data_IF_865246839460
#
_entry.id   IF_865246839460
#
_cell.length_a   1.000
_cell.length_b   1.000
_cell.length_c   1.000
_cell.angle_alpha   90.00
_cell.angle_beta   90.00
_cell.angle_gamma   90.00
#
_symmetry.space_group_name_H-M   'P 1'
#
loop_
_entity.id
_entity.type
_entity.pdbx_description
1 polymer ?
#
# COMPACT_ATOMS: atom_id res chain seq x y z
N UNK A 1 26.91 10.25 -14.81
CA UNK A 1 26.98 9.05 -15.93
C UNK A 1 25.62 8.69 -15.70
N UNK A 2 24.83 7.97 -16.98
CA UNK A 2 23.07 7.66 -16.67
C UNK A 2 23.31 6.47 -16.81
N UNK A 3 23.56 5.26 -15.96
CA UNK A 3 23.08 3.91 -15.66
C UNK A 3 22.54 3.79 -16.13
N UNK A 4 22.79 2.57 -17.58
CA UNK A 4 21.54 1.94 -18.33
C UNK A 4 21.65 1.04 -17.41
N UNK A 5 19.94 0.56 -17.29
CA UNK A 5 19.78 -0.47 -16.63
C UNK A 5 18.91 -1.43 -17.36
N UNK A 6 19.65 -2.63 -17.92
CA UNK A 6 18.51 -3.27 -18.81
C UNK A 6 17.78 -4.64 -17.92
N UNK A 7 16.61 -4.75 -18.35
CA UNK A 7 15.43 -5.81 -18.17
C UNK A 7 14.04 -5.25 -17.94
N UNK A 8 13.76 -6.02 -17.80
CA UNK A 8 12.00 -6.80 -17.59
C UNK A 8 11.44 -5.20 -17.19
N UNK A 9 10.30 -4.89 -17.68
CA UNK A 9 9.37 -3.39 -17.19
C UNK A 9 8.21 -4.07 -17.52
N UNK A 10 7.43 -3.29 -16.28
CA UNK A 10 5.99 -4.04 -16.29
C UNK A 10 5.29 -2.44 -15.56
N UNK A 11 3.88 -2.26 -16.41
CA UNK A 11 3.11 -1.08 -15.62
C UNK A 11 2.14 -2.22 -15.25
N UNK A 12 2.17 -1.68 -13.52
CA UNK A 12 1.21 -2.24 -12.63
C UNK A 12 0.53 -1.14 -12.13
N UNK A 13 -0.80 -1.11 -11.63
CA UNK A 13 -2.03 0.06 -10.94
C UNK A 13 -1.15 1.23 -11.39
N UNK A 14 -0.91 1.82 -12.79
CA UNK A 14 -0.21 3.44 -13.15
C UNK A 14 0.86 3.60 -12.54
N UNK A 15 2.05 2.19 -11.91
CA UNK A 15 3.66 2.32 -11.20
C UNK A 15 3.94 1.88 -12.45
N UNK A 16 5.25 2.36 -12.86
CA UNK A 16 6.24 1.91 -14.04
C UNK A 16 7.72 1.52 -12.88
N UNK A 17 7.26 -0.15 -13.09
CA UNK A 17 8.55 -0.91 -12.92
C UNK A 17 9.49 -1.30 -13.82
N UNK A 18 10.92 -1.07 -13.07
CA UNK A 18 11.90 -1.96 -13.89
C UNK A 18 12.83 -2.74 -12.97
N UNK A 19 12.73 -4.09 -13.72
CA UNK A 19 13.41 -4.84 -13.15
C UNK A 19 12.99 -5.31 -11.72
N UNK A 20 11.51 -5.21 -11.36
CA UNK A 20 10.64 -5.89 -10.53
C UNK A 20 10.99 -4.33 -9.12
N UNK A 21 11.74 -3.45 -9.43
CA UNK A 21 11.69 -2.09 -8.56
C UNK A 21 10.62 -0.78 -8.91
N UNK A 22 10.00 -0.37 -8.05
CA UNK A 22 9.19 0.41 -8.54
C UNK A 22 9.95 1.82 -8.74
N UNK A 23 9.96 2.44 -9.92
CA UNK A 23 10.49 3.40 -10.18
C UNK A 23 10.21 4.71 -10.25
N UNK A 24 8.50 5.20 -10.88
CA UNK A 24 8.13 6.18 -10.75
C UNK A 24 6.23 5.65 -11.08
N UNK A 25 5.42 7.10 -11.03
CA UNK A 25 4.14 6.88 -10.79
C UNK A 25 3.96 7.78 -12.38
N UNK A 26 3.07 6.85 -13.14
CA UNK A 26 2.57 7.49 -14.64
C UNK A 26 1.35 8.51 -14.74
N UNK A 27 0.95 8.88 -13.03
CA UNK A 27 0.14 10.28 -13.15
C UNK A 27 1.16 11.23 -12.93
N UNK A 28 2.48 11.33 -12.70
CA UNK A 28 3.68 12.37 -12.64
C UNK A 28 3.96 12.67 -14.22
N UNK A 29 3.46 11.87 -15.03
CA UNK A 29 4.16 11.85 -16.82
C UNK A 29 3.76 13.50 -16.95
N UNK A 30 4.75 14.24 -17.54
CA UNK A 30 4.43 15.80 -18.02
C UNK A 30 4.25 15.88 -19.43
N UNK A 31 4.18 14.71 -20.17
CA UNK A 31 3.51 14.75 -21.61
C UNK A 31 3.64 13.52 -22.23
N UNK A 32 2.81 13.27 -23.35
CA UNK A 32 2.44 12.17 -24.07
C UNK A 32 3.74 11.83 -23.79
N UNK A 33 4.11 9.70 -23.97
CA UNK A 33 5.20 9.23 -24.44
C UNK A 33 5.82 9.56 -25.86
N UNK A 34 7.11 9.81 -25.78
CA UNK A 34 7.69 10.55 -26.80
C UNK A 34 8.45 9.08 -27.58
N UNK A 35 8.54 9.21 -29.46
CA UNK A 35 9.20 8.11 -29.77
C UNK A 35 10.32 8.34 -30.42
N UNK A 36 11.38 7.75 -29.46
CA UNK A 36 12.65 7.99 -30.22
C UNK A 36 13.05 7.57 -31.51
N UNK A 37 14.68 7.37 -31.96
CA UNK A 37 14.82 7.08 -33.14
C UNK A 37 14.40 5.64 -33.56
N UNK A 38 14.19 5.31 -34.98
CA UNK A 38 13.67 4.44 -35.49
C UNK A 38 12.23 3.46 -34.58
N UNK A 39 11.93 4.39 -33.55
CA UNK A 39 10.60 3.18 -33.51
C UNK A 39 10.41 2.32 -31.90
N UNK A 40 11.87 2.32 -31.60
CA UNK A 40 12.10 1.24 -31.04
C UNK A 40 12.64 2.22 -29.57
N UNK A 41 12.45 2.92 -29.15
CA UNK A 41 12.54 3.93 -27.97
C UNK A 41 11.11 4.46 -27.81
N UNK A 42 11.02 4.91 -26.51
CA UNK A 42 9.83 5.32 -26.06
C UNK A 42 10.50 6.24 -24.29
N UNK A 43 10.46 7.47 -24.74
CA UNK A 43 10.79 8.29 -23.50
C UNK A 43 9.94 8.38 -23.18
N UNK A 44 9.59 8.36 -21.68
CA UNK A 44 8.55 9.31 -20.42
C UNK A 44 9.26 10.32 -20.12
N UNK A 45 8.64 11.22 -20.29
CA UNK A 45 9.18 12.72 -19.38
C UNK A 45 8.15 12.78 -17.95
N UNK A 46 8.56 13.30 -16.62
CA UNK A 46 7.74 13.49 -15.61
C UNK A 46 8.04 14.75 -15.19
N UNK A 47 7.07 15.37 -14.97
CA UNK A 47 6.73 16.20 -14.40
C UNK A 47 7.25 16.69 -12.62
N UNK A 48 8.05 17.06 -12.34
CA UNK A 48 8.55 17.17 -11.10
C UNK A 48 10.35 18.37 -11.46
N UNK A 49 10.24 18.86 -10.29
CA UNK A 49 11.50 19.62 -9.88
C UNK A 49 12.77 19.33 -10.77
N UNK A 50 13.06 17.99 -10.53
CA UNK A 50 14.38 17.08 -11.67
C UNK A 50 13.88 17.44 -12.73
N UNK A 51 13.33 17.35 -13.36
CA UNK A 51 12.86 17.23 -14.70
C UNK A 51 12.99 15.56 -15.07
N UNK A 52 13.16 14.62 -14.41
CA UNK A 52 13.55 13.36 -14.74
C UNK A 52 12.67 12.84 -16.38
N UNK A 53 13.52 12.35 -17.21
CA UNK A 53 13.09 11.79 -18.17
C UNK A 53 13.64 9.98 -17.66
N UNK A 54 12.64 9.02 -18.73
CA UNK A 54 13.35 7.61 -18.41
C UNK A 54 13.15 6.83 -20.13
N UNK A 55 14.08 6.83 -20.19
CA UNK A 55 14.48 6.04 -21.78
C UNK A 55 14.31 4.55 -21.45
N UNK A 56 13.21 3.84 -22.48
CA UNK A 56 13.15 2.21 -22.51
C UNK A 56 13.28 2.22 -23.68
N UNK A 57 14.24 0.89 -24.11
CA UNK A 57 14.96 0.27 -25.87
C UNK A 57 14.20 -0.65 -25.88
N UNK A 58 13.13 -0.98 -26.67
CA UNK A 58 12.62 -2.32 -27.03
C UNK A 58 13.51 -2.84 -27.92
N UNK A 59 13.76 -4.42 -28.10
CA UNK A 59 14.50 -5.10 -29.46
C UNK A 59 13.52 -4.93 -30.85
N UNK A 60 12.32 -4.53 -30.23
CA UNK A 60 10.92 -4.65 -31.53
C UNK A 60 10.16 -3.59 -31.40
N UNK A 61 9.76 -2.72 -32.36
CA UNK A 61 9.09 -2.15 -32.77
C UNK A 61 8.12 -1.83 -32.00
N UNK A 62 7.44 -3.14 -32.29
CA UNK A 62 5.45 -3.88 -32.32
C UNK A 62 5.87 -3.62 -30.52
N UNK A 63 6.83 -3.92 -29.46
CA UNK A 63 6.89 -4.39 -27.94
C UNK A 63 6.65 -2.23 -27.88
N UNK A 64 7.53 -2.00 -28.46
CA UNK A 64 7.96 -0.46 -28.31
C UNK A 64 6.11 0.11 -28.17
N UNK A 65 5.56 -0.44 -29.13
CA UNK A 65 4.04 0.15 -29.84
C UNK A 65 3.17 -0.26 -28.55
N UNK A 66 3.30 -1.60 -28.39
CA UNK A 66 2.25 -1.84 -27.28
C UNK A 66 2.85 -1.55 -25.99
N UNK A 67 3.85 -0.62 -25.50
CA UNK A 67 4.20 -0.38 -24.46
C UNK A 67 3.56 0.86 -24.46
N UNK A 68 4.26 1.96 -25.49
CA UNK A 68 3.45 3.18 -25.29
C UNK A 68 1.90 3.16 -25.26
N UNK A 69 1.13 2.39 -25.97
CA UNK A 69 -0.44 2.39 -25.55
C UNK A 69 -0.79 1.80 -24.63
N UNK A 70 -0.06 0.57 -23.92
CA UNK A 70 -0.40 0.65 -22.26
C UNK A 70 -0.20 1.99 -21.32
N UNK A 71 1.04 2.95 -21.74
CA UNK A 71 1.05 4.21 -20.89
C UNK A 71 0.25 5.30 -21.52
N UNK A 72 -0.84 5.13 -22.67
CA UNK A 72 -1.49 6.18 -22.81
C UNK A 72 -2.84 5.86 -22.18
N UNK A 73 -3.54 4.05 -22.15
CA UNK A 73 -4.31 3.75 -21.80
C UNK A 73 -4.46 3.82 -19.91
N UNK A 74 -3.00 3.91 -19.66
CA UNK A 74 -3.24 3.92 -18.12
C UNK A 74 -3.38 5.54 -17.62
N UNK A 75 -2.58 6.30 -18.68
CA UNK A 75 -2.52 8.25 -18.02
C UNK A 75 -4.08 8.68 -18.32
N UNK A 76 -4.56 8.04 -19.68
CA UNK A 76 -6.32 8.46 -20.41
C UNK A 76 -7.42 8.77 -19.51
N UNK A 77 -6.97 7.55 -18.08
CA UNK A 77 -7.82 7.80 -17.41
C UNK A 77 -8.07 8.90 -16.54
N UNK A 78 -6.82 10.18 -16.75
CA UNK A 78 -7.22 11.01 -15.55
C UNK A 78 -8.32 11.98 -16.28
N UNK A 79 -8.97 11.65 -17.36
CA UNK A 79 -10.07 12.56 -18.03
C UNK A 79 -11.82 12.31 -17.50
N UNK A 80 -11.70 10.93 -17.61
CA UNK A 80 -13.11 10.24 -17.71
C UNK A 80 -13.36 10.37 -16.34
N UNK A 81 -13.96 11.37 -15.46
CA UNK A 81 -15.45 11.05 -14.79
C UNK A 81 -16.62 11.63 -15.26
N UNK A 82 -17.32 10.58 -16.18
CA UNK A 82 -18.35 11.07 -16.53
C UNK A 82 -18.67 9.20 -17.01
N UNK A 83 -19.53 8.60 -15.44
CA UNK A 83 -19.47 7.31 -15.74
C UNK A 83 -20.84 7.44 -16.51
N UNK A 84 -21.61 8.18 -16.43
CA UNK A 84 -23.23 8.68 -16.61
C UNK A 84 -22.91 8.50 -18.50
N UNK A 85 -21.92 8.82 -19.20
CA UNK A 85 -22.03 8.67 -20.73
C UNK A 85 -21.51 7.66 -21.84
N UNK A 86 -20.88 6.66 -21.03
CA UNK A 86 -20.49 5.21 -21.22
C UNK A 86 -22.03 4.14 -21.06
N UNK A 87 -22.59 4.48 -19.92
CA UNK A 87 -23.62 3.49 -20.21
C UNK A 87 -24.47 3.55 -20.91
N UNK A 88 -24.75 4.51 -21.84
CA UNK A 88 -26.04 5.15 -22.53
C UNK A 88 -25.27 4.29 -24.20
N UNK A 89 -24.00 4.37 -24.48
CA UNK A 89 -23.33 3.84 -26.21
C UNK A 89 -23.84 2.07 -25.70
N UNK A 90 -23.47 1.49 -24.78
CA UNK A 90 -23.68 0.33 -24.76
C UNK A 90 -24.87 -0.08 -25.22
N UNK A 91 -25.74 0.85 -23.86
CA UNK A 91 -27.31 0.56 -24.38
C UNK A 91 -28.32 0.31 -25.32
N UNK A 92 -27.51 1.58 -26.56
CA UNK A 92 -28.16 1.91 -27.53
C UNK A 92 -27.52 1.01 -28.77
N UNK A 93 -26.19 0.36 -28.43
CA UNK A 93 -25.36 -0.76 -29.42
C UNK A 93 -26.12 -1.69 -29.31
N UNK A 94 -26.48 -2.08 -27.61
CA UNK A 94 -27.61 -3.73 -27.74
C UNK A 94 -28.75 -3.57 -28.47
N UNK A 95 -29.34 -2.57 -28.08
CA UNK A 95 -30.58 -2.23 -28.77
C UNK A 95 -30.46 -2.46 -30.57
N UNK A 96 -29.53 -1.96 -31.06
CA UNK A 96 -29.33 -1.88 -32.49
C UNK A 96 -29.05 -3.19 -33.23
N UNK A 97 -28.42 -4.04 -32.24
CA UNK A 97 -27.81 -5.29 -32.18
C UNK A 97 -29.08 -6.27 -32.08
N UNK A 98 -30.15 -6.40 -31.29
CA UNK A 98 -31.41 -6.77 -31.11
C UNK A 98 -32.27 -6.63 -32.49
N UNK A 99 -32.12 -5.24 -33.05
CA UNK A 99 -32.92 -4.54 -34.05
C UNK A 99 -32.60 -5.29 -35.21
N UNK A 100 -30.97 -5.39 -35.36
CA UNK A 100 -31.14 -6.51 -36.28
C UNK A 100 -30.99 -7.12 -36.38
N UNK A 101 -30.81 -8.37 -35.37
CA UNK A 101 -31.47 -10.10 -35.11
C UNK A 101 -32.43 -10.19 -35.84
N UNK A 102 -33.63 -9.83 -35.40
CA UNK A 102 -34.87 -9.07 -35.42
C UNK A 102 -35.63 -9.32 -37.06
N UNK A 103 -34.80 -8.14 -37.71
CA UNK A 103 -34.74 -8.16 -39.12
C UNK A 103 -34.58 -9.24 -39.91
N UNK A 104 -33.25 -9.82 -39.52
CA UNK A 104 -32.46 -10.98 -39.99
C UNK A 104 -33.66 -12.09 -39.72
N UNK A 105 -34.26 -12.46 -38.40
CA UNK A 105 -35.12 -13.63 -38.33
C UNK A 105 -36.43 -13.19 -39.30
N UNK A 106 -36.35 -12.28 -39.28
CA UNK A 106 -37.95 -11.67 -40.00
C UNK A 106 -38.18 -12.02 -41.58
N UNK A 107 -36.77 -11.56 -42.43
CA UNK A 107 -36.28 -11.65 -43.44
C UNK A 107 -36.10 -13.51 -43.38
N UNK A 108 -35.16 -14.21 -43.14
CA UNK A 108 -35.41 -15.60 -43.13
C UNK A 108 -36.53 -16.57 -43.09
N UNK A 109 -37.47 -16.15 -41.67
CA UNK A 109 -39.04 -16.46 -41.85
C UNK A 109 -40.21 -16.23 -43.07
N UNK A 110 -39.35 -15.18 -43.75
CA UNK A 110 -40.90 -14.68 -45.28
C UNK A 110 -39.69 -15.56 -46.25
N UNK A 111 -38.64 -16.18 -46.48
CA UNK A 111 -38.70 -16.95 -47.53
C UNK A 111 -39.02 -18.10 -47.52
N UNK A 112 -40.28 -18.28 -48.14
CA UNK A 112 -41.01 -20.17 -48.30
C UNK A 112 -39.87 -20.70 -48.84
N UNK A 113 -39.11 -21.51 -47.86
CA UNK A 113 -38.50 -22.98 -48.44
C UNK A 113 -39.51 -23.73 -49.39
N UNK A 114 -38.60 -23.00 -50.59
CA UNK A 114 -39.54 -23.47 -51.98
C UNK A 114 -39.40 -25.47 -51.93
N UNK A 115 -40.32 -25.96 -51.54
CA UNK A 115 -40.73 -27.27 -51.83
C UNK A 115 -40.21 -28.10 -53.33
N UNK A 116 -38.91 -28.43 -53.13
CA UNK A 116 -38.50 -29.00 -54.27
C UNK A 116 -39.36 -30.06 -54.62
N UNK A 117 -40.25 -29.89 -55.88
CA UNK A 117 -41.32 -30.46 -56.24
C UNK A 117 -40.32 -30.67 -57.55
N UNK A 118 -40.42 -32.24 -56.77
CA UNK A 118 -40.34 -33.24 -58.13
C UNK A 118 -40.21 -32.86 -59.57
N UNK A 119 -39.17 -33.08 -60.20
CA UNK A 119 -39.51 -32.38 -61.69
C UNK A 119 -39.94 -33.10 -62.52
N UNK A 120 -39.77 -34.62 -62.06
CA UNK A 120 -40.92 -35.46 -62.82
C UNK A 120 -42.31 -35.80 -62.21
N UNK A 121 -43.10 -35.58 -63.10
CA UNK A 121 -44.55 -35.89 -62.73
C UNK A 121 -45.29 -37.18 -62.40
N UNK A 122 -45.51 -37.45 -61.10
CA UNK A 122 -45.80 -38.89 -61.08
C UNK A 122 -46.92 -39.24 -62.39
N UNK A 123 -46.19 -40.31 -63.17
CA UNK A 123 -46.84 -40.80 -64.48
C UNK A 123 -46.35 -40.63 -65.15
N UNK A 124 -44.90 -40.39 -65.14
CA UNK A 124 -44.24 -40.59 -66.88
C UNK A 124 -43.64 -41.93 -66.95
N UNK A 125 -45.04 -42.38 -67.56
CA UNK A 125 -44.78 -44.33 -68.08
C UNK A 125 -44.21 -44.01 -69.60
N UNK A 126 -43.84 -43.18 -70.14
CA UNK A 126 -43.03 -42.84 -71.80
C UNK A 126 -41.91 -43.60 -71.64
N UNK A 127 -40.95 -43.84 -70.52
CA UNK A 127 -39.75 -44.55 -70.98
C UNK A 127 -39.90 -45.95 -71.31
N UNK A 128 -40.61 -46.21 -72.02
CA UNK A 128 -40.10 -47.76 -71.99
C UNK A 128 -38.58 -48.33 -72.82
N UNK A 129 -38.10 -47.42 -73.59
CA UNK A 129 -37.32 -47.56 -74.54
C UNK A 129 -36.29 -46.54 -74.27
N UNK A 130 -35.78 -46.01 -73.21
CA UNK A 130 -34.69 -45.37 -73.35
C UNK A 130 -33.95 -46.78 -72.18
N UNK A 131 -32.47 -46.45 -72.40
CA UNK A 131 -32.21 -47.86 -71.75
C UNK A 131 -31.91 -47.45 -70.22
N UNK A 132 -32.43 -48.49 -69.89
CA UNK A 132 -33.06 -48.86 -68.19
C UNK A 132 -31.95 -48.53 -66.86
N UNK A 133 -30.30 -48.12 -67.64
CA UNK A 133 -29.70 -47.63 -66.54
C UNK A 133 -29.56 -46.29 -66.09
N UNK A 134 -30.64 -45.18 -67.34
CA UNK A 134 -30.17 -43.51 -66.75
C UNK A 134 -31.55 -43.54 -65.73
N UNK A 135 -32.34 -44.06 -65.88
CA UNK A 135 -33.80 -44.01 -65.13
C UNK A 135 -33.34 -44.49 -63.59
N UNK A 136 -32.21 -45.56 -63.72
CA UNK A 136 -32.20 -45.81 -62.54
C UNK A 136 -31.03 -45.22 -61.65
N UNK A 137 -30.04 -44.80 -62.81
CA UNK A 137 -29.49 -43.58 -62.00
C UNK A 137 -30.01 -42.08 -61.34
N UNK A 138 -30.58 -41.88 -62.16
CA UNK A 138 -31.63 -40.76 -61.45
C UNK A 138 -32.06 -40.99 -59.98
N UNK A 139 -32.90 -41.85 -60.28
CA UNK A 139 -33.29 -42.45 -58.91
C UNK A 139 -32.99 -42.46 -57.58
N UNK A 140 -31.62 -43.85 -57.91
CA UNK A 140 -30.60 -43.79 -56.56
C UNK A 140 -30.28 -42.42 -56.73
N UNK A 141 -29.66 -41.40 -57.53
CA UNK A 141 -29.31 -39.98 -57.39
C UNK A 141 -30.39 -39.19 -56.66
N UNK A 142 -32.06 -39.02 -57.00
CA UNK A 142 -32.83 -38.37 -56.00
C UNK A 142 -32.98 -39.28 -54.29
N UNK A 143 -32.33 -40.05 -54.55
CA UNK A 143 -32.55 -41.31 -52.85
C UNK A 143 -31.49 -40.93 -52.20
N UNK A 144 -30.43 -40.53 -52.78
CA UNK A 144 -28.92 -40.31 -52.16
C UNK A 144 -29.12 -38.63 -51.69
N UNK A 145 -30.05 -37.59 -52.44
CA UNK A 145 -30.21 -36.38 -52.26
C UNK A 145 -30.92 -36.28 -51.15
N UNK A 146 -31.93 -36.92 -51.34
CA UNK A 146 -32.92 -36.82 -49.83
C UNK A 146 -31.95 -37.48 -48.79
N UNK A 147 -31.87 -38.29 -48.78
CA UNK A 147 -30.47 -38.57 -47.84
C UNK A 147 -29.61 -37.54 -47.21
N UNK A 148 -28.60 -37.06 -48.44
CA UNK A 148 -27.57 -35.84 -47.89
C UNK A 148 -28.68 -35.21 -47.56
N UNK A 149 -29.50 -34.34 -48.01
CA UNK A 149 -30.31 -33.15 -47.41
C UNK A 149 -31.00 -33.89 -46.06
N UNK A 150 -31.39 -34.96 -45.47
CA UNK A 150 -32.17 -35.03 -44.09
C UNK A 150 -31.07 -35.35 -43.23
N UNK A 151 -29.66 -35.62 -43.51
CA UNK A 151 -28.85 -35.33 -42.92
C UNK A 151 -28.34 -33.98 -42.64
N UNK A 152 -28.49 -33.15 -43.61
CA UNK A 152 -27.79 -31.61 -43.38
C UNK A 152 -28.89 -31.11 -42.43
N UNK A 153 -30.59 -31.31 -42.62
CA UNK A 153 -31.07 -30.66 -41.55
C UNK A 153 -31.30 -31.41 -40.10
N UNK A 154 -30.94 -32.54 -39.86
CA UNK A 154 -30.74 -33.06 -38.77
C UNK A 154 -29.09 -32.32 -37.92
N UNK A 155 -28.10 -32.43 -38.81
CA UNK A 155 -27.05 -31.09 -38.50
C UNK A 155 -27.34 -30.35 -37.72
N UNK A 156 -28.43 -29.50 -38.92
CA UNK A 156 -28.62 -28.04 -38.76
C UNK A 156 -29.33 -27.83 -37.50
N UNK A 157 -29.84 -28.96 -37.59
CA UNK A 157 -31.21 -29.10 -35.80
C UNK A 157 -30.03 -28.78 -34.55
N UNK A 158 -29.37 -29.67 -34.57
CA UNK A 158 -28.69 -30.22 -33.55
C UNK A 158 -28.11 -29.21 -33.30
N UNK A 159 -27.24 -28.83 -34.14
CA UNK A 159 -26.38 -27.06 -34.35
C UNK A 159 -27.25 -26.14 -33.48
N UNK A 160 -28.21 -25.57 -34.19
CA UNK A 160 -29.23 -24.71 -33.76
C UNK A 160 -29.78 -25.24 -32.17
N UNK A 161 -30.00 -26.64 -31.92
CA UNK A 161 -30.45 -26.59 -30.34
C UNK A 161 -28.83 -26.24 -29.32
N UNK A 162 -27.94 -27.05 -29.76
CA UNK A 162 -26.67 -27.08 -29.11
C UNK A 162 -26.07 -25.09 -29.03
N UNK A 163 -26.27 -24.05 -29.54
CA UNK A 163 -26.17 -22.93 -29.66
C UNK A 163 -27.28 -22.07 -28.50
N UNK A 164 -28.24 -22.64 -29.18
CA UNK A 164 -29.53 -22.46 -27.85
C UNK A 164 -29.27 -22.74 -26.26
N UNK A 165 -28.82 -23.97 -26.39
CA UNK A 165 -28.45 -24.48 -24.64
C UNK A 165 -27.07 -23.47 -24.42
N UNK A 166 -26.33 -23.26 -25.13
CA UNK A 166 -24.72 -22.87 -24.87
C UNK A 166 -25.35 -21.10 -24.46
N UNK A 167 -26.43 -20.45 -24.94
CA UNK A 167 -26.49 -19.27 -24.82
C UNK A 167 -27.39 -19.36 -23.84
N UNK A 168 -28.14 -20.35 -23.32
CA UNK A 168 -28.92 -19.92 -22.14
C UNK A 168 -28.27 -20.22 -21.16
N UNK A 169 -26.98 -21.24 -21.00
CA UNK A 169 -26.27 -21.57 -20.14
C UNK A 169 -25.44 -20.09 -19.85
N UNK A 170 -24.90 -19.52 -21.10
CA UNK A 170 -24.24 -18.11 -21.12
C UNK A 170 -24.78 -17.15 -20.01
N UNK A 171 -26.40 -17.36 -20.51
CA UNK A 171 -26.96 -16.26 -19.75
C UNK A 171 -27.55 -16.42 -17.54
N UNK A 172 -26.94 -17.70 -17.09
CA UNK A 172 -27.28 -18.69 -16.48
C UNK A 172 -26.04 -17.68 -15.48
N UNK A 173 -24.73 -18.19 -16.41
CA UNK A 173 -23.65 -17.84 -16.24
C UNK A 173 -23.58 -15.97 -15.60
N UNK A 174 -24.46 -15.48 -16.39
CA UNK A 174 -24.30 -13.76 -16.45
C UNK A 174 -25.23 -13.18 -15.26
N UNK A 175 -26.26 -14.32 -15.41
CA UNK A 175 -26.65 -13.81 -13.96
C UNK A 175 -26.19 -14.20 -12.30
N UNK A 176 -25.26 -15.29 -12.48
CA UNK A 176 -24.81 -16.01 -11.08
C UNK A 176 -23.83 -14.70 -11.01
N UNK A 177 -22.80 -14.18 -11.96
CA UNK A 177 -21.75 -13.17 -12.36
C UNK A 177 -22.40 -11.81 -11.13
N UNK A 178 -23.44 -11.54 -12.07
CA UNK A 178 -24.55 -10.33 -11.88
C UNK A 178 -24.59 -10.54 -10.28
N UNK A 179 -25.12 -11.51 -9.58
CA UNK A 179 -25.49 -11.76 -8.06
C UNK A 179 -24.46 -11.84 -7.23
N UNK A 180 -23.18 -12.51 -7.95
CA UNK A 180 -21.74 -12.50 -6.51
C UNK A 180 -21.33 -10.97 -6.65
N UNK A 181 -21.51 -10.31 -7.72
CA UNK A 181 -20.97 -8.88 -7.79
C UNK A 181 -22.11 -8.37 -7.24
N UNK A 182 -23.39 -7.98 -6.88
CA UNK A 182 -24.08 -7.50 -5.56
C UNK A 182 -23.96 -7.97 -4.77
N UNK A 183 -23.42 -9.08 -4.46
CA UNK A 183 -23.03 -9.49 -3.02
C UNK A 183 -21.45 -8.89 -2.62
N UNK A 184 -20.78 -9.07 -2.92
CA UNK A 184 -19.47 -8.30 -3.23
C UNK A 184 -19.44 -6.62 -2.59
N UNK A 185 -20.40 -6.15 -3.72
CA UNK A 185 -20.70 -4.49 -3.46
C UNK A 185 -21.33 -4.49 -1.92
N UNK A 186 -22.41 -5.16 -1.80
CA UNK A 186 -23.37 -5.08 -0.25
C UNK A 186 -22.16 -5.71 0.43
N UNK A 187 -21.02 -6.37 0.56
CA UNK A 187 -20.40 -6.50 1.70
C UNK A 187 -19.03 -5.26 1.80
N UNK A 188 -19.10 -4.59 0.34
CA UNK A 188 -17.93 -3.64 0.65
C UNK A 188 -18.56 -2.49 0.84
N UNK A 189 -19.87 -1.93 1.09
CA UNK A 189 -20.58 -1.38 1.44
C UNK A 189 -20.93 -1.28 3.35
N UNK A 190 -20.74 -2.43 3.28
CA UNK A 190 -20.53 -2.78 4.98
C UNK A 190 -19.50 -2.21 5.67
N UNK A 191 -18.42 -2.99 4.92
CA UNK A 191 -16.92 -2.99 5.34
C UNK A 191 -16.76 -1.09 5.15
N UNK A 192 -16.86 -0.53 4.25
CA UNK A 192 -17.08 1.16 4.12
C UNK A 192 -17.36 1.44 5.38
N UNK A 193 -18.59 1.29 5.92
CA UNK A 193 -19.78 1.98 6.98
C UNK A 193 -19.07 1.28 8.53
N UNK A 194 -18.28 0.21 8.69
CA UNK A 194 -17.51 -0.11 9.36
C UNK A 194 -16.31 0.63 9.96
N UNK A 195 -15.82 0.65 8.74
CA UNK A 195 -14.47 1.56 8.75
C UNK A 195 -14.42 3.02 8.97
N UNK A 196 -15.70 3.63 8.63
CA UNK A 196 -16.46 5.37 8.67
C UNK A 196 -16.79 5.13 10.25
N UNK A 197 -17.23 4.43 10.93
CA UNK A 197 -17.84 4.41 12.16
C UNK A 197 -16.52 3.89 13.29
N UNK A 198 -15.48 3.01 12.98
CA UNK A 198 -14.15 2.99 13.94
C UNK A 198 -13.35 4.47 13.79
N UNK A 199 -12.99 5.08 12.58
CA UNK A 199 -12.77 6.51 12.26
C UNK A 199 -13.29 7.36 13.25
N UNK A 200 -14.29 7.27 13.38
CA UNK A 200 -15.15 8.52 14.02
C UNK A 200 -14.81 8.29 15.76
N UNK A 201 -15.34 6.53 15.99
CA UNK A 201 -14.77 6.46 17.73
C UNK A 201 -13.01 6.85 17.58
N UNK A 202 -12.10 6.23 16.49
CA UNK A 202 -10.77 7.06 17.15
C UNK A 202 -10.44 8.21 17.11
N UNK A 203 -11.12 9.01 16.42
CA UNK A 203 -11.22 10.32 16.57
C UNK A 203 -11.77 10.72 17.90
N UNK A 204 -12.64 10.68 18.37
CA UNK A 204 -13.26 10.44 19.67
C UNK A 204 -12.51 10.74 20.57
N UNK A 205 -11.45 9.14 21.02
CA UNK A 205 -10.74 8.91 21.81
C UNK A 205 -9.33 9.57 21.48
N UNK A 206 -9.19 10.07 20.68
CA UNK A 206 -7.67 10.89 20.07
C UNK A 206 -8.24 12.50 20.84
N UNK A 207 -9.68 12.89 20.52
CA UNK A 207 -9.68 14.00 21.70
C UNK A 207 -9.78 14.22 22.75
N UNK A 208 -9.83 13.11 23.53
CA UNK A 208 -10.32 12.71 24.79
C UNK A 208 -8.54 12.55 25.33
N UNK A 209 -8.24 11.65 24.88
CA UNK A 209 -6.31 11.82 25.40
C UNK A 209 -5.64 12.69 25.12
N UNK A 210 -5.76 13.84 24.64
CA UNK A 210 -5.15 15.44 24.45
C UNK A 210 -5.73 15.89 25.26
N UNK A 211 -6.97 15.71 25.60
CA UNK A 211 -7.76 16.72 26.83
C UNK A 211 -7.22 16.41 28.20
N UNK A 212 -7.02 14.55 28.41
CA UNK A 212 -6.26 14.25 29.52
C UNK A 212 -4.86 14.37 29.50
N UNK A 213 -4.08 14.53 28.06
CA UNK A 213 -2.55 15.40 28.44
C UNK A 213 -2.28 16.79 28.93
N UNK A 214 -3.88 17.46 28.39
CA UNK A 214 -3.54 18.82 28.36
C UNK A 214 -3.74 19.06 30.24
N UNK A 215 -4.90 18.12 30.66
CA UNK A 215 -5.33 18.46 32.15
C UNK A 215 -3.89 18.13 32.99
N UNK A 216 -2.98 16.78 32.35
CA UNK A 216 -2.04 16.18 33.34
C UNK A 216 -0.95 17.38 33.05
N UNK A 217 -0.74 18.13 32.23
CA UNK A 217 0.26 19.20 31.55
C UNK A 217 -0.08 20.57 32.77
N UNK A 218 -1.50 20.41 33.01
CA UNK A 218 -1.89 21.66 34.05
C UNK A 218 -1.66 21.05 35.34
N UNK A 219 -2.14 20.03 35.72
CA UNK A 219 -1.54 19.62 37.10
C UNK A 219 0.30 19.45 37.24
N UNK A 220 0.80 19.37 36.70
CA UNK A 220 2.13 19.48 36.92
C UNK A 220 2.89 20.66 36.65
N UNK A 221 2.40 21.72 35.95
CA UNK A 221 2.38 23.30 36.23
C UNK A 221 2.32 23.83 37.47
N UNK A 222 0.68 23.37 37.93
CA UNK A 222 0.13 23.57 39.62
C UNK A 222 1.41 22.90 40.69
N UNK A 223 1.98 22.18 40.64
CA UNK A 223 2.47 21.47 41.36
C UNK A 223 3.81 21.51 41.35
N UNK A 224 4.78 21.88 40.35
CA UNK A 224 5.62 22.60 40.12
C UNK A 224 5.71 23.89 40.40
N UNK A 225 4.73 25.01 40.44
CA UNK A 225 4.36 26.01 40.89
C UNK A 225 4.69 26.33 42.30
N UNK A 226 3.79 25.17 43.05
CA UNK A 226 3.42 25.05 44.19
C UNK A 226 5.07 24.37 45.49
N UNK A 227 5.74 23.78 44.51
CA UNK A 227 7.22 23.07 44.94
C UNK A 227 7.89 24.33 44.97
N UNK A 228 8.14 25.09 44.07
CA UNK A 228 8.69 26.75 44.06
C UNK A 228 8.36 27.54 45.03
N UNK A 229 6.96 27.97 45.53
CA UNK A 229 6.92 28.72 46.47
C UNK A 229 7.00 27.79 47.61
N UNK A 230 7.25 26.31 47.88
CA UNK A 230 7.39 25.89 49.08
C UNK A 230 8.90 26.02 49.05
N UNK A 231 9.84 25.72 48.16
CA UNK A 231 11.60 26.00 47.96
C UNK A 231 11.60 27.54 48.71
N UNK A 232 10.71 29.23 47.96
CA UNK A 232 11.00 30.21 48.33
C UNK A 232 11.27 30.20 49.83
N UNK A 233 9.92 30.00 50.19
CA UNK A 233 9.71 30.28 52.10
C UNK A 233 11.24 29.28 52.83
N UNK A 234 11.10 28.18 52.56
CA UNK A 234 12.00 27.47 53.07
C UNK A 234 13.51 28.06 53.30
N UNK A 235 14.13 28.55 51.99
CA UNK A 235 15.34 29.21 51.37
C UNK A 235 14.85 30.95 52.33
N UNK A 236 13.93 31.43 52.38
CA UNK A 236 14.17 32.79 53.30
C UNK A 236 14.08 32.55 55.13
N UNK A 237 13.46 30.80 55.82
CA UNK A 237 13.36 30.63 56.54
C UNK A 237 14.74 30.32 57.54
N UNK A 238 15.84 29.49 56.28
CA UNK A 238 16.86 29.68 56.60
C UNK A 238 17.88 30.98 56.58
N UNK A 239 17.73 31.35 55.31
CA UNK A 239 18.27 33.13 55.27
C UNK A 239 18.02 33.80 56.79
N UNK A 240 17.21 33.80 57.40
CA UNK A 240 16.87 34.80 58.50
C UNK A 240 17.01 33.01 59.90
N UNK A 241 17.49 32.53 59.87
CA UNK A 241 18.15 31.71 60.86
C UNK A 241 19.80 31.82 60.55
N UNK A 242 20.52 32.10 59.60
CA UNK A 242 21.70 31.92 59.71
C UNK A 242 21.79 33.84 59.93
N UNK A 243 20.66 35.37 60.04
CA UNK A 243 21.01 36.19 60.24
C UNK A 243 21.33 36.12 61.84
N UNK A 244 20.22 35.10 62.36
CA UNK A 244 20.29 35.00 63.89
C UNK A 244 21.10 34.30 64.49
N UNK A 245 21.85 33.48 63.46
CA UNK A 245 22.92 32.84 64.40
C UNK A 245 24.40 33.58 63.98
N UNK A 246 24.31 34.41 62.96
CA UNK A 246 25.34 35.43 62.80
C UNK A 246 25.58 36.34 63.98
N UNK A 247 24.11 36.99 64.62
CA UNK A 247 24.03 37.77 65.36
C UNK A 247 24.55 37.32 66.91
N UNK A 248 24.72 35.79 67.00
CA UNK A 248 24.98 35.27 68.69
C UNK A 248 26.58 35.32 68.31
N UNK A 249 27.23 35.04 67.74
CA UNK A 249 28.21 34.20 67.28
C UNK A 249 29.66 35.66 67.00
N UNK A 250 29.76 36.78 67.73
CA UNK A 250 30.24 37.53 67.28
C UNK A 250 30.99 37.88 68.83
N UNK A 251 31.50 36.90 69.01
CA UNK A 251 33.00 36.49 69.73
C UNK A 251 33.26 34.85 69.44
N UNK A 252 34.58 34.63 68.81
CA UNK A 252 35.29 33.31 69.43
C UNK A 252 35.20 33.55 67.44
N UNK A 253 36.10 33.61 66.93
CA UNK A 253 36.90 33.54 65.81
C UNK A 253 37.77 31.60 65.79
N UNK A 254 37.20 30.62 66.15
CA UNK A 254 37.67 29.39 66.33
C UNK A 254 38.50 29.34 65.08
N UNK A 255 39.78 29.09 65.27
CA UNK A 255 41.07 28.61 64.17
C UNK A 255 40.45 27.18 63.80
N UNK A 256 39.90 26.65 62.36
CA UNK A 256 39.60 25.48 61.85
C UNK A 256 40.94 24.51 62.03
N UNK A 257 40.53 23.12 63.09
CA UNK A 257 41.64 22.57 62.96
C UNK A 257 41.99 21.82 61.57
N UNK A 258 43.48 21.93 61.70
CA UNK A 258 44.07 21.51 60.13
C UNK A 258 43.78 19.65 59.75
N UNK A 259 42.99 19.63 60.91
CA UNK A 259 43.07 17.72 60.60
C UNK A 259 41.74 17.28 59.82
N UNK A 260 40.99 18.33 59.35
CA UNK A 260 40.08 18.11 58.44
C UNK A 260 40.17 17.20 56.93
N UNK A 261 41.14 17.59 56.67
CA UNK A 261 41.27 17.45 55.09
C UNK A 261 41.24 15.92 54.76
N UNK A 262 41.68 14.93 55.74
CA UNK A 262 42.31 13.81 55.53
C UNK A 262 40.72 12.81 55.68
N UNK A 263 39.46 13.92 55.82
CA UNK A 263 38.30 13.16 56.10
C UNK A 263 37.41 13.37 55.13
N UNK A 264 37.74 14.34 54.20
CA UNK A 264 36.82 14.86 53.41
C UNK A 264 36.83 13.73 52.15
N UNK A 265 37.83 13.05 51.51
CA UNK A 265 37.52 12.33 50.51
C UNK A 265 36.80 11.44 50.79
N UNK A 266 36.87 10.62 51.69
CA UNK A 266 36.21 9.34 52.20
C UNK A 266 34.86 9.36 52.27
N UNK A 267 34.30 10.78 53.08
CA UNK A 267 33.03 11.43 52.98
C UNK A 267 32.01 11.49 51.50
N UNK A 268 33.22 12.02 50.51
CA UNK A 268 32.94 12.07 49.46
C UNK A 268 32.57 10.78 48.73
N UNK A 269 34.07 9.93 48.99
CA UNK A 269 33.48 8.45 48.42
C UNK A 269 32.31 7.65 48.63
N UNK A 270 32.04 7.68 49.92
CA UNK A 270 31.01 7.12 50.47
C UNK A 270 29.35 7.77 50.23
N UNK A 271 29.18 9.29 50.17
CA UNK A 271 28.28 9.49 49.80
C UNK A 271 28.12 9.33 47.75
N UNK A 272 28.85 8.97 47.18
CA UNK A 272 29.04 9.26 46.30
C UNK A 272 28.61 7.27 45.88
N UNK A 273 29.38 6.81 46.37
CA UNK A 273 28.83 5.29 45.94
C UNK A 273 27.54 4.70 46.51
N UNK A 274 26.93 5.53 47.68
CA UNK A 274 25.33 5.09 47.83
C UNK A 274 24.75 4.57 46.96
N UNK A 275 24.14 5.21 45.58
CA UNK A 275 23.67 4.47 44.88
C UNK A 275 24.01 3.08 44.29
N UNK A 276 25.15 2.51 44.07
CA UNK A 276 25.80 1.16 44.31
C UNK A 276 24.88 0.49 44.65
N UNK A 277 24.57 0.43 46.06
CA UNK A 277 23.79 -0.43 47.00
C UNK A 277 22.76 -0.61 46.56
N UNK A 278 22.16 0.34 46.20
CA UNK A 278 20.34 -0.11 45.82
C UNK A 278 20.53 -0.25 44.45
N UNK A 279 21.49 -0.66 43.57
CA UNK A 279 21.31 -0.80 41.77
C UNK A 279 21.30 -2.04 41.43
N UNK A 280 20.58 -2.92 40.78
CA UNK A 280 20.82 -3.84 40.72
C UNK A 280 22.24 -4.36 39.84
N UNK A 281 22.77 -5.93 40.29
CA UNK A 281 23.97 -6.23 39.47
C UNK A 281 24.40 -5.84 38.23
N UNK A 282 22.88 -5.97 37.05
CA UNK A 282 23.43 -5.68 35.66
C UNK A 282 23.96 -3.92 35.16
N UNK A 283 23.29 -3.14 36.55
CA UNK A 283 23.79 -1.82 35.87
C UNK A 283 24.61 -1.40 36.49
N UNK A 284 25.55 -1.95 37.58
CA UNK A 284 26.32 -1.50 38.55
C UNK A 284 27.88 -1.11 37.67
N UNK A 285 27.98 -1.79 36.38
CA UNK A 285 29.38 -1.71 36.18
C UNK A 285 29.10 -0.39 35.26
N UNK A 286 28.17 0.03 34.71
CA UNK A 286 28.24 1.32 33.88
C UNK A 286 27.68 2.51 35.35
N UNK A 287 27.07 2.12 36.12
CA UNK A 287 27.46 3.01 37.29
C UNK A 287 28.93 3.14 37.96
N UNK A 288 30.18 2.31 38.21
CA UNK A 288 30.71 2.52 38.26
C UNK A 288 31.90 3.07 37.28
N UNK A 289 31.16 3.09 36.01
CA UNK A 289 32.47 3.69 34.94
C UNK A 289 32.01 4.83 34.98
N UNK A 290 30.69 5.55 35.60
CA UNK A 290 30.11 6.91 35.45
C UNK A 290 30.82 7.45 36.50
N UNK A 291 31.21 6.80 37.52
CA UNK A 291 31.84 7.15 38.90
C UNK A 291 33.33 7.63 38.82
N UNK A 292 33.98 6.71 37.79
CA UNK A 292 35.54 6.95 37.77
C UNK A 292 35.65 7.97 36.75
N UNK A 293 35.23 8.47 35.89
CA UNK A 293 34.92 9.04 34.69
C UNK A 293 34.76 10.58 35.28
N UNK A 294 33.78 10.77 36.60
CA UNK A 294 33.12 12.12 37.05
C UNK A 294 34.64 12.37 37.99
N UNK A 295 35.43 11.40 38.53
CA UNK A 295 36.43 11.98 39.30
C UNK A 295 37.53 11.44 38.83
N UNK A 296 37.63 11.48 37.24
CA UNK A 296 39.25 10.95 36.96
C UNK A 296 40.30 12.47 37.31
N UNK A 297 41.03 12.37 37.44
CA UNK A 297 42.27 13.13 37.82
C UNK A 297 41.92 14.31 36.74
N UNK A 298 42.62 14.00 35.28
CA UNK A 298 42.72 14.69 34.13
C UNK A 298 41.61 15.50 33.70
N UNK A 299 40.58 15.55 34.12
CA UNK A 299 39.21 15.96 33.48
C UNK A 299 38.92 17.18 34.81
N UNK A 300 39.69 17.49 35.69
CA UNK A 300 39.60 18.42 36.85
C UNK A 300 40.29 19.12 36.47
N UNK A 301 39.26 20.64 36.75
CA UNK A 301 39.59 22.31 36.55
C UNK A 301 41.16 22.66 36.97
N UNK A 302 41.45 21.80 37.96
CA UNK A 302 42.55 22.33 38.67
C UNK A 302 43.14 21.42 39.46
N UNK A 303 44.93 22.20 39.38
CA UNK A 303 45.91 20.85 40.23
C UNK A 303 45.22 20.12 41.75
N UNK A 304 44.49 21.32 42.36
CA UNK A 304 44.06 20.82 43.61
C UNK A 304 42.78 19.63 43.44
N UNK A 305 41.84 19.93 42.47
CA UNK A 305 40.78 19.08 42.26
C UNK A 305 41.08 18.00 42.12
N UNK A 306 42.40 17.92 40.89
CA UNK A 306 43.24 16.78 40.47
C UNK A 306 43.44 15.55 41.82
N UNK A 307 44.04 16.35 42.93
CA UNK A 307 44.75 15.77 44.05
C UNK A 307 43.40 15.16 44.70
N UNK A 308 42.74 15.82 44.98
CA UNK A 308 40.93 15.38 45.76
C UNK A 308 40.62 14.42 44.64
N UNK A 309 40.64 14.48 43.32
CA UNK A 309 39.90 13.37 42.76
C UNK A 309 40.55 12.00 42.89
N UNK A 310 41.50 12.10 43.00
CA UNK A 310 43.02 11.15 43.08
C UNK A 310 42.42 10.58 44.70
N UNK A 311 42.39 11.10 45.21
CA UNK A 311 41.77 10.79 47.03
C UNK A 311 40.61 9.98 46.63
N UNK A 312 39.09 10.70 46.33
CA UNK A 312 38.14 9.94 45.96
C UNK A 312 38.00 8.94 45.48
N UNK A 313 39.02 8.60 44.56
CA UNK A 313 38.91 7.79 43.41
C UNK A 313 39.76 6.22 44.45
N UNK A 314 40.90 6.66 45.28
CA UNK A 314 41.31 5.63 46.11
C UNK A 314 40.28 5.10 47.08
N UNK A 315 39.66 6.24 47.50
CA UNK A 315 38.62 5.79 49.26
C UNK A 315 37.20 4.84 48.16
N UNK A 316 37.09 4.97 47.18
CA UNK A 316 36.01 4.51 46.43
C UNK A 316 36.27 2.73 46.03
N UNK A 317 37.40 2.78 45.49
CA UNK A 317 38.18 1.68 45.27
C UNK A 317 38.28 0.68 46.87
N UNK A 318 38.66 1.45 48.05
CA UNK A 318 38.51 0.57 49.44
C UNK A 318 37.40 0.33 49.67
N UNK A 319 35.88 1.19 49.25
CA UNK A 319 34.80 0.19 49.95
C UNK A 319 34.55 -1.27 49.09
N UNK A 320 33.61 -1.65 50.12
CA UNK A 320 33.30 -3.03 49.78
C UNK A 320 32.32 -3.06 49.07
N UNK A 321 31.82 -1.92 48.96
CA UNK A 321 30.75 -2.10 47.56
C UNK A 321 30.93 -1.95 46.25
N UNK A 322 32.21 -1.51 45.91
CA UNK A 322 32.58 -1.14 45.15
C UNK A 322 33.24 -2.52 44.31
N UNK A 323 33.72 -3.41 45.23
CA UNK A 323 34.43 -4.48 45.08
C UNK A 323 33.17 -5.95 44.33
N UNK A 324 31.99 -5.55 45.17
CA UNK A 324 30.70 -6.14 44.63
C UNK A 324 30.29 -6.36 43.34
#
# INVERSE_FOLDING_TARGET
>A
ETQTEEGMVKILAKLLFVNGSKKRKLTDLGSPPERGDAGRQVILRFAGADGGWCDMRFDRKKQGDEFEQAVLEATSFKGMSSSAAKKSKAAEEAESQQLWEEKVRAAVGRTPCQRFTNPFPMGFNGLAEAPGQVSKLVVEMCVAWEAADRRRYQGHKETTASLEAERDEDQRIRKQAENDQLQVDAKLCKAEASCASLQKTNDFLNKEIALLKKSLAECARAEQTEHVRFLEKEVAALRQQMKEGFKKKKGGVDVIPPALEGNMARAIAELEAGPLLHCPAKDRPALKKKMLLKWHPDKQPSPGHAELAKRVMQELQNLSDWMS
#
